data_IF_317015988217
#
_entry.id   IF_317015988217
#
_cell.length_a   1.000
_cell.length_b   1.000
_cell.length_c   1.000
_cell.angle_alpha   90.00
_cell.angle_beta   90.00
_cell.angle_gamma   90.00
#
_symmetry.space_group_name_H-M   'P 1'
#
loop_
_entity.id
_entity.type
_entity.pdbx_description
1 polymer ?
#
# COMPACT_ATOMS: atom_id res chain seq x y z
N UNK A 1 12.61 43.09 -12.10
CA UNK A 1 13.13 41.51 -11.51
C UNK A 1 13.46 40.87 -12.44
N UNK A 2 14.56 40.45 -11.60
CA UNK A 2 15.71 39.49 -12.74
C UNK A 2 14.86 38.20 -13.78
N UNK A 3 15.39 37.78 -14.68
CA UNK A 3 15.06 36.54 -15.59
C UNK A 3 15.49 34.83 -14.25
N UNK A 4 16.40 34.89 -13.63
CA UNK A 4 16.82 34.12 -12.67
C UNK A 4 16.06 34.29 -11.09
N UNK A 5 15.80 35.23 -11.25
CA UNK A 5 15.09 35.33 -10.12
C UNK A 5 13.15 34.87 -10.04
N UNK A 6 12.91 34.93 -11.36
CA UNK A 6 11.54 34.50 -11.78
C UNK A 6 12.20 33.11 -11.35
N UNK A 7 12.92 32.38 -12.54
CA UNK A 7 12.92 31.35 -12.69
C UNK A 7 13.03 30.31 -11.32
N UNK A 8 13.99 31.04 -9.93
CA UNK A 8 14.33 30.31 -9.09
C UNK A 8 12.65 30.15 -8.40
N UNK A 9 11.90 31.56 -8.30
CA UNK A 9 10.58 31.14 -7.39
C UNK A 9 9.96 30.51 -8.08
N UNK A 10 9.48 30.30 -9.11
CA UNK A 10 9.07 29.35 -9.93
C UNK A 10 9.54 27.74 -9.55
N UNK A 11 10.39 27.69 -10.11
CA UNK A 11 11.01 26.11 -9.44
C UNK A 11 10.46 26.03 -7.66
N UNK A 12 10.97 26.65 -6.59
CA UNK A 12 10.37 26.91 -6.08
C UNK A 12 9.22 25.91 -5.49
N UNK A 13 8.43 27.15 -6.25
CA UNK A 13 6.98 27.20 -5.95
C UNK A 13 6.50 25.05 -6.36
N UNK A 14 6.86 25.15 -7.89
CA UNK A 14 6.99 23.35 -8.39
C UNK A 14 7.66 22.55 -7.38
N UNK A 15 8.56 22.67 -7.15
CA UNK A 15 9.18 21.74 -5.63
C UNK A 15 7.87 21.58 -4.77
N UNK A 16 7.29 22.65 -3.87
CA UNK A 16 6.56 23.03 -2.82
C UNK A 16 4.98 22.73 -3.51
N UNK A 17 4.66 22.59 -4.60
CA UNK A 17 3.14 21.76 -5.12
C UNK A 17 3.56 20.01 -5.54
N UNK A 18 5.12 19.77 -5.68
CA UNK A 18 5.59 18.47 -5.73
C UNK A 18 5.38 17.58 -4.37
N UNK A 19 6.05 18.40 -3.38
CA UNK A 19 5.66 18.20 -1.72
C UNK A 19 4.58 17.92 -1.42
N UNK A 20 3.52 18.90 -1.64
CA UNK A 20 2.07 18.76 -0.95
C UNK A 20 1.13 17.67 -1.82
N UNK A 21 2.13 17.43 -2.97
CA UNK A 21 0.93 16.36 -3.72
C UNK A 21 1.60 15.00 -3.10
N UNK A 22 2.92 14.79 -2.69
CA UNK A 22 3.19 13.52 -2.00
C UNK A 22 2.92 13.39 -0.82
N UNK A 23 2.56 14.47 0.13
CA UNK A 23 1.86 14.46 1.61
C UNK A 23 0.20 14.35 1.65
N UNK A 24 -0.28 14.54 0.37
CA UNK A 24 -1.87 14.63 0.47
C UNK A 24 -1.71 12.66 -0.02
N UNK A 25 -1.14 12.33 -0.88
CA UNK A 25 -0.86 10.78 -0.94
C UNK A 25 -1.34 9.59 -0.45
N UNK A 26 -0.29 10.26 0.99
CA UNK A 26 -0.10 9.82 1.79
C UNK A 26 -1.29 9.16 3.05
N UNK A 27 -1.95 10.83 2.74
CA UNK A 27 -3.82 10.76 3.85
C UNK A 27 -4.64 10.11 3.01
N UNK A 28 -4.39 10.21 1.74
CA UNK A 28 -5.07 9.18 0.51
C UNK A 28 -4.95 7.90 0.75
N UNK A 29 -3.53 6.91 1.22
CA UNK A 29 -3.16 5.89 1.30
C UNK A 29 -4.18 5.20 2.10
N UNK A 30 -4.21 6.13 3.71
CA UNK A 30 -4.29 5.35 4.89
C UNK A 30 -5.77 5.44 4.43
N UNK A 31 -6.68 6.12 4.02
CA UNK A 31 -8.05 6.43 3.90
C UNK A 31 -8.69 5.57 2.88
N UNK A 32 -8.38 5.11 2.15
CA UNK A 32 -8.65 3.89 0.68
C UNK A 32 -8.30 2.70 1.48
N UNK A 33 -7.18 2.20 2.25
CA UNK A 33 -6.68 1.50 2.93
C UNK A 33 -7.72 1.22 3.69
N UNK A 34 -8.28 1.86 4.73
CA UNK A 34 -9.38 1.92 5.59
C UNK A 34 -10.61 1.24 5.40
N UNK A 35 -10.90 1.92 3.80
CA UNK A 35 -12.10 1.33 3.04
C UNK A 35 -11.93 0.25 2.49
N UNK A 36 -10.75 0.14 1.80
CA UNK A 36 -10.29 -1.06 1.29
C UNK A 36 -9.87 -2.38 1.95
N UNK A 37 -9.28 -2.18 3.27
CA UNK A 37 -8.63 -3.16 4.00
C UNK A 37 -9.23 -3.66 5.80
N UNK A 38 -9.86 -2.70 5.66
CA UNK A 38 -10.80 -2.76 7.08
C UNK A 38 -11.96 -2.81 7.19
N UNK A 39 -13.10 -2.01 6.35
CA UNK A 39 -14.16 -1.51 6.35
C UNK A 39 -14.66 -2.49 4.74
N UNK A 40 -14.17 -3.26 4.13
CA UNK A 40 -14.69 -3.82 2.77
C UNK A 40 -14.21 -5.16 3.17
N UNK A 41 -12.77 -5.17 2.66
CA UNK A 41 -11.68 -6.11 2.57
C UNK A 41 -11.58 -7.26 3.54
N UNK A 42 -12.06 -6.88 4.85
CA UNK A 42 -12.21 -8.03 5.76
C UNK A 42 -10.72 -8.20 6.24
N UNK A 43 -9.50 -7.37 6.12
CA UNK A 43 -8.15 -8.05 6.51
C UNK A 43 -7.89 -7.71 7.82
N UNK A 44 -8.54 -6.62 8.35
CA UNK A 44 -8.47 -5.99 9.90
C UNK A 44 -9.52 -5.36 10.53
N UNK A 45 -9.99 -6.42 11.05
CA UNK A 45 -9.77 -7.87 11.92
C UNK A 45 -10.13 -8.42 10.51
N UNK A 46 -9.28 -9.63 10.64
CA UNK A 46 -9.67 -10.65 9.73
C UNK A 46 -10.65 -11.32 9.80
N UNK A 47 -11.72 -11.46 8.53
CA UNK A 47 -12.77 -12.09 8.46
C UNK A 47 -12.18 -13.60 8.25
N UNK A 48 -11.09 -13.82 7.14
CA UNK A 48 -10.37 -15.23 7.29
C UNK A 48 -9.79 -15.31 8.74
N UNK A 49 -10.11 -16.83 9.45
CA UNK A 49 -8.98 -16.82 10.81
C UNK A 49 -8.39 -17.90 10.57
N UNK A 50 -7.39 -18.24 10.47
CA UNK A 50 -5.99 -18.73 10.93
C UNK A 50 -6.34 -20.64 11.55
N UNK A 51 -7.38 -20.61 11.56
CA UNK A 51 -7.81 -21.80 12.11
C UNK A 51 -9.02 -22.16 11.26
N UNK A 52 -9.76 -21.99 10.61
CA UNK A 52 -10.50 -21.88 9.58
C UNK A 52 -10.64 -23.48 8.69
N UNK A 53 -11.45 -24.27 8.51
CA UNK A 53 -11.32 -25.48 8.01
C UNK A 53 -10.76 -24.63 5.86
N UNK A 54 -10.34 -25.28 5.15
CA UNK A 54 -10.72 -24.51 3.94
C UNK A 54 -12.46 -24.59 3.38
N UNK A 55 -13.07 -25.14 3.44
CA UNK A 55 -14.53 -25.16 2.97
C UNK A 55 -14.74 -23.67 3.33
N UNK A 56 -14.81 -23.48 5.03
CA UNK A 56 -15.70 -22.67 5.94
C UNK A 56 -14.73 -21.49 5.24
N UNK A 57 -13.75 -20.90 4.91
CA UNK A 57 -13.04 -19.74 4.45
C UNK A 57 -14.05 -19.63 3.04
N UNK A 58 -13.76 -20.52 1.98
CA UNK A 58 -14.92 -20.55 0.99
C UNK A 58 -15.95 -19.71 1.22
N UNK A 59 -17.09 -19.92 1.86
CA UNK A 59 -18.27 -20.15 2.43
C UNK A 59 -18.15 -18.32 3.20
N UNK A 60 -16.74 -18.06 3.66
CA UNK A 60 -17.15 -16.70 4.32
C UNK A 60 -16.85 -15.77 2.87
N UNK A 61 -15.87 -16.04 2.39
CA UNK A 61 -15.40 -15.23 0.97
C UNK A 61 -16.38 -15.05 0.02
N UNK A 62 -17.58 -16.26 -0.11
CA UNK A 62 -18.74 -16.30 -1.23
C UNK A 62 -19.99 -15.18 -0.12
N UNK A 63 -19.94 -14.92 1.33
CA UNK A 63 -21.06 -14.54 1.80
C UNK A 63 -20.47 -12.85 1.79
N UNK A 64 -19.32 -12.78 1.72
CA UNK A 64 -18.96 -11.35 1.49
C UNK A 64 -18.36 -10.28 0.12
N UNK A 65 -18.39 -11.57 -1.16
CA UNK A 65 -17.59 -11.66 -2.07
C UNK A 65 -17.36 -10.02 -2.83
N UNK A 66 -18.81 -9.49 -3.35
CA UNK A 66 -18.53 -8.40 -3.40
C UNK A 66 -17.92 -7.26 -2.99
N UNK A 67 -17.87 -7.04 -1.61
CA UNK A 67 -16.92 -6.39 -0.37
C UNK A 67 -15.56 -6.55 -0.59
N UNK A 68 -15.10 -7.82 -0.77
CA UNK A 68 -13.60 -8.46 -1.01
C UNK A 68 -13.03 -7.66 -2.45
N UNK A 69 -13.65 -7.93 -3.67
CA UNK A 69 -13.55 -7.50 -4.52
C UNK A 69 -13.69 -5.91 -4.66
N UNK A 70 -14.60 -5.73 -4.49
CA UNK A 70 -14.38 -3.74 -4.12
C UNK A 70 -13.25 -3.16 -3.22
N UNK A 71 -13.09 -3.81 -2.03
CA UNK A 71 -12.23 -3.72 -1.36
C UNK A 71 -10.23 -3.66 -1.74
N UNK A 72 -10.54 -5.02 -2.13
CA UNK A 72 -9.20 -5.03 -3.30
C UNK A 72 -8.60 -4.07 -4.34
N UNK A 73 -9.71 -3.52 -5.08
CA UNK A 73 -9.41 -2.16 -5.89
C UNK A 73 -8.98 -1.15 -4.59
N UNK A 74 -9.93 -0.67 -3.65
CA UNK A 74 -9.16 0.39 -2.62
C UNK A 74 -8.06 0.10 -2.13
N UNK A 75 -7.59 -1.03 -1.65
CA UNK A 75 -6.31 -1.41 -1.51
C UNK A 75 -5.13 -0.93 -2.60
N UNK A 76 -5.18 -1.82 -3.67
CA UNK A 76 -4.33 -1.23 -4.72
C UNK A 76 -3.99 -0.33 -5.09
N UNK A 77 -4.99 0.81 -4.75
CA UNK A 77 -5.13 2.66 -4.76
C UNK A 77 -4.23 2.69 -4.09
N UNK A 78 -4.67 2.30 -2.74
CA UNK A 78 -3.84 2.80 -1.11
C UNK A 78 -2.73 2.01 -1.53
N UNK A 79 -1.88 1.51 -1.72
CA UNK A 79 -0.70 0.94 -1.91
C UNK A 79 0.23 1.62 -2.87
N UNK A 80 -0.65 1.68 -3.88
CA UNK A 80 0.26 2.21 -5.12
C UNK A 80 0.70 3.84 -4.94
N UNK A 81 -0.05 4.26 -3.56
CA UNK A 81 0.03 5.82 -3.12
C UNK A 81 1.16 6.30 -1.69
N UNK A 82 1.51 5.16 -1.68
CA UNK A 82 2.58 4.69 -0.55
C UNK A 82 4.21 5.06 -1.07
N UNK A 83 4.32 4.90 -2.59
CA UNK A 83 5.18 5.05 -3.02
C UNK A 83 5.20 6.62 -3.30
N UNK A 84 4.62 7.37 -3.57
CA UNK A 84 4.14 8.91 -3.53
C UNK A 84 4.66 9.54 -2.22
N UNK A 85 4.12 9.02 -1.57
CA UNK A 85 4.29 9.84 0.07
C UNK A 85 5.62 9.27 0.72
N UNK A 86 6.10 7.87 0.48
CA UNK A 86 7.87 7.52 0.47
C UNK A 86 8.73 8.26 -0.01
N UNK A 87 8.79 8.72 -1.52
CA UNK A 87 9.42 9.98 -2.06
C UNK A 87 9.55 10.79 -1.56
N UNK A 88 7.90 11.86 -1.37
CA UNK A 88 7.78 12.98 -0.68
C UNK A 88 8.94 12.92 0.65
N UNK A 89 8.64 11.81 1.42
CA UNK A 89 9.57 11.97 2.70
C UNK A 89 10.80 11.90 2.78
N UNK A 90 11.37 11.18 1.25
CA UNK A 90 12.49 11.04 1.24
C UNK A 90 13.03 12.37 0.51
N UNK A 91 12.45 13.05 -0.29
CA UNK A 91 12.82 14.07 -0.21
C UNK A 91 13.16 15.54 0.52
N UNK A 92 12.47 15.45 1.27
CA UNK A 92 12.32 16.28 2.76
C UNK A 92 13.56 16.25 3.65
N UNK A 93 13.89 14.36 3.83
CA UNK A 93 15.08 14.37 4.59
C UNK A 93 16.35 14.80 3.44
N UNK A 94 15.62 14.76 2.31
CA UNK A 94 17.57 15.47 0.96
C UNK A 94 18.23 16.55 1.38
N UNK A 95 16.70 17.58 2.10
CA UNK A 95 16.99 19.01 2.11
C UNK A 95 18.14 18.95 3.15
N UNK A 96 18.08 18.41 4.01
CA UNK A 96 19.04 18.47 4.90
C UNK A 96 19.77 17.79 5.49
N UNK A 97 20.30 17.09 4.23
CA UNK A 97 21.55 16.37 3.56
C UNK A 97 22.69 16.72 3.29
N UNK A 98 23.68 17.00 3.87
CA UNK A 98 24.93 17.20 2.73
C UNK A 98 25.71 15.88 2.13
N UNK A 99 25.18 14.78 2.49
CA UNK A 99 25.28 13.74 1.86
C UNK A 99 23.76 12.57 1.42
N UNK A 100 23.42 12.40 0.45
CA UNK A 100 22.36 11.74 0.50
C UNK A 100 22.18 10.29 0.79
N UNK A 101 22.56 9.63 1.96
CA UNK A 101 23.00 8.64 2.34
C UNK A 101 21.46 8.25 3.14
N UNK A 102 20.97 8.82 3.50
CA UNK A 102 19.59 8.87 4.54
C UNK A 102 18.15 9.18 3.47
N UNK A 103 18.35 9.76 2.62
CA UNK A 103 17.76 9.94 1.62
C UNK A 103 17.33 9.04 0.62
N UNK A 104 18.25 8.03 0.22
CA UNK A 104 18.82 7.11 -0.64
C UNK A 104 17.89 5.60 0.15
N UNK A 105 18.56 5.17 1.73
CA UNK A 105 17.64 4.41 2.29
C UNK A 105 16.52 4.63 2.10
N UNK A 106 15.75 5.49 2.71
CA UNK A 106 14.54 5.71 2.81
C UNK A 106 13.63 5.35 0.65
N UNK A 107 14.46 6.20 0.20
CA UNK A 107 13.65 5.75 -1.32
C UNK A 107 13.87 4.01 -1.76
N UNK A 108 14.83 3.15 -0.92
CA UNK A 108 15.35 1.81 -1.43
C UNK A 108 13.99 1.14 -0.45
N UNK A 109 14.25 1.55 0.70
CA UNK A 109 12.86 0.88 1.71
C UNK A 109 11.19 1.19 1.45
N UNK A 110 11.17 2.48 0.92
CA UNK A 110 9.75 2.80 0.37
C UNK A 110 9.58 2.31 -0.77
N UNK A 111 10.40 2.32 -1.88
CA UNK A 111 10.17 0.89 -3.00
C UNK A 111 9.70 -0.36 -2.78
N UNK A 112 10.57 -1.30 -1.71
CA UNK A 112 10.37 -2.35 -1.39
C UNK A 112 9.14 -2.41 -0.87
N UNK A 113 8.72 -1.43 0.14
CA UNK A 113 7.60 -1.30 1.15
C UNK A 113 6.33 -1.83 0.21
N UNK A 114 6.32 -0.35 -0.85
CA UNK A 114 5.42 -0.59 -1.67
C UNK A 114 5.14 -1.88 -2.56
N UNK A 115 6.34 -2.37 -2.71
CA UNK A 115 5.81 -3.70 -3.72
C UNK A 115 5.19 -4.40 -3.35
N UNK A 116 6.06 -5.17 -1.77
CA UNK A 116 5.44 -5.84 -1.04
C UNK A 116 3.90 -5.41 -0.75
N UNK A 117 3.53 -4.36 -0.75
CA UNK A 117 1.96 -3.96 -0.45
C UNK A 117 1.14 -4.53 -1.39
N UNK A 118 1.57 -3.88 -2.58
CA UNK A 118 0.75 -4.42 -3.76
C UNK A 118 0.54 -5.68 -3.91
N UNK A 119 1.72 -6.85 -3.61
CA UNK A 119 1.36 -8.17 -3.65
C UNK A 119 0.53 -8.46 -2.78
N UNK A 120 0.57 -7.67 -1.33
CA UNK A 120 -0.54 -8.11 -0.21
C UNK A 120 -2.26 -8.18 -1.23
N UNK A 121 -1.94 -6.79 -2.00
CA UNK A 121 -3.91 -6.35 -2.60
C UNK A 121 -3.43 -7.45 -3.96
N UNK A 122 -2.38 -7.88 -4.29
CA UNK A 122 -2.46 -8.90 -5.46
C UNK A 122 -3.02 -10.26 -4.77
N UNK A 123 -2.57 -10.82 -4.06
CA UNK A 123 -3.07 -12.34 -3.45
C UNK A 123 -4.14 -11.81 -3.05
N UNK A 124 -4.47 -10.86 -2.17
CA UNK A 124 -6.22 -11.25 -1.38
C UNK A 124 -7.21 -10.91 -2.91
N UNK A 125 -6.81 -10.09 -3.98
CA UNK A 125 -7.80 -9.89 -5.42
C UNK A 125 -7.80 -11.33 -5.56
N UNK A 126 -6.86 -12.23 -5.79
CA UNK A 126 -6.79 -13.70 -6.49
C UNK A 126 -7.47 -14.72 -5.92
N UNK A 127 -7.53 -14.45 -4.49
CA UNK A 127 -8.22 -14.99 -3.41
C UNK A 127 -9.51 -15.37 -3.64
N UNK A 128 -10.25 -13.87 -4.22
CA UNK A 128 -11.47 -13.55 -4.37
C UNK A 128 -11.86 -13.52 -5.79
N UNK A 129 -11.22 -13.41 -6.57
CA UNK A 129 -11.46 -13.16 -8.06
C UNK A 129 -12.41 -15.05 -8.45
N UNK A 130 -12.26 -15.97 -8.13
CA UNK A 130 -12.96 -17.33 -8.63
C UNK A 130 -13.09 -18.20 -7.72
N UNK A 131 -13.70 -17.44 -6.09
CA UNK A 131 -13.83 -18.95 -4.73
C UNK A 131 -14.13 -19.90 -5.53
N UNK A 132 -15.55 -20.48 -6.32
CA UNK A 132 -15.76 -21.49 -6.08
C UNK A 132 -15.13 -22.27 -6.90
N UNK A 133 -14.15 -21.94 -8.24
CA UNK A 133 -13.58 -22.53 -9.25
C UNK A 133 -12.53 -22.83 -9.06
N UNK A 134 -11.70 -22.67 -7.47
CA UNK A 134 -10.63 -23.38 -7.44
C UNK A 134 -10.79 -24.75 -5.98
N UNK A 135 -9.28 -25.62 -5.89
CA UNK A 135 -9.40 -26.33 -4.16
C UNK A 135 -9.53 -25.12 -3.29
N UNK A 136 -10.49 -24.90 -2.25
CA UNK A 136 -10.59 -24.82 -1.17
C UNK A 136 -9.19 -24.69 -0.46
N UNK A 137 -8.77 -25.16 -0.62
CA UNK A 137 -7.06 -25.30 0.19
C UNK A 137 -6.37 -24.25 -0.64
N UNK A 138 -6.47 -23.57 -2.41
CA UNK A 138 -5.56 -22.37 -2.61
C UNK A 138 -6.07 -21.66 -1.91
N UNK A 139 -6.95 -21.53 -2.09
CA UNK A 139 -7.66 -19.99 -2.02
C UNK A 139 -7.12 -19.45 -0.05
N UNK A 140 -7.19 -20.76 0.94
CA UNK A 140 -6.27 -20.72 1.92
C UNK A 140 -4.63 -20.04 2.09
N UNK A 141 -4.36 -20.64 0.96
CA UNK A 141 -3.30 -20.40 1.08
C UNK A 141 -2.66 -19.02 0.39
N UNK A 142 -3.61 -18.90 -0.50
CA UNK A 142 -3.98 -17.09 -1.26
C UNK A 142 -3.91 -16.00 0.42
N UNK A 143 -4.51 -16.81 1.14
CA UNK A 143 -5.33 -15.36 2.07
C UNK A 143 -3.95 -15.90 3.14
N UNK A 144 -2.98 -16.85 3.35
CA UNK A 144 -1.87 -16.65 4.33
C UNK A 144 -0.86 -15.93 3.95
N UNK A 145 -0.67 -15.74 2.35
CA UNK A 145 0.30 -15.52 1.44
C UNK A 145 -0.02 -13.98 1.60
N UNK A 146 -1.34 -13.15 1.85
CA UNK A 146 -0.95 -12.08 1.70
C UNK A 146 -0.81 -11.56 2.85
N UNK A 147 -1.73 -12.52 4.22
CA UNK A 147 -0.99 -12.25 5.48
C UNK A 147 0.63 -12.21 5.62
N UNK A 148 1.16 -12.82 4.93
CA UNK A 148 2.40 -13.05 5.06
C UNK A 148 3.56 -12.13 4.64
N UNK A 149 3.23 -11.62 3.44
CA UNK A 149 3.38 -10.35 2.30
C UNK A 149 3.02 -9.14 3.41
N UNK A 150 1.71 -8.79 3.95
CA UNK A 150 1.84 -8.05 4.94
C UNK A 150 2.96 -7.62 6.02
N UNK A 151 2.91 -8.84 6.73
CA UNK A 151 3.37 -8.66 8.14
C UNK A 151 5.02 -8.48 7.30
N UNK A 152 5.57 -8.96 6.51
CA UNK A 152 6.91 -8.72 5.75
C UNK A 152 7.09 -7.39 4.93
N UNK A 153 6.13 -6.54 4.99
CA UNK A 153 6.09 -5.21 4.48
C UNK A 153 6.51 -4.17 6.08
N UNK A 154 5.93 -4.25 6.56
CA UNK A 154 6.18 -3.67 8.09
C UNK A 154 7.41 -3.46 8.78
N UNK A 155 8.56 -3.99 8.49
CA UNK A 155 10.19 -3.90 8.20
C UNK A 155 10.56 -2.91 6.87
N UNK A 156 10.10 -3.17 6.00
CA UNK A 156 10.52 -2.28 5.16
C UNK A 156 9.64 -0.79 5.35
N UNK A 157 8.73 -0.51 5.17
CA UNK A 157 8.14 0.30 5.79
C UNK A 157 8.58 1.08 7.13
N UNK A 158 9.16 0.43 8.22
CA UNK A 158 9.60 0.82 9.26
C UNK A 158 11.32 1.42 8.82
N UNK A 159 12.15 1.00 7.98
CA UNK A 159 13.39 1.44 7.59
C UNK A 159 12.91 2.86 6.38
N UNK A 160 11.79 2.88 6.22
CA UNK A 160 11.83 3.93 5.58
C UNK A 160 11.17 5.69 6.59
N UNK A 161 10.62 5.02 7.31
CA UNK A 161 9.85 5.91 8.01
C UNK A 161 11.19 6.59 9.09
#
# INVERSE_FOLDING_TARGET
MSETTRNILAQDSLSRKSLAFCGYTGYAAIILFIIGGVWLGGMLPPIPNANDAPAELVAKVNDNLLNFRVGSIFMIASFALFGTFGAGIAAQTRRFETSPVFSYVQIVFAAGGTTIALLVAFAWSLMVFRPDTYEPSILLMWADFAYFLALFSVPLFGGWC
#
